data_IF_142147079015
#
_entry.id   IF_142147079015
#
_cell.length_a   1.000
_cell.length_b   1.000
_cell.length_c   1.000
_cell.angle_alpha   90.00
_cell.angle_beta   90.00
_cell.angle_gamma   90.00
#
_symmetry.space_group_name_H-M   'P 1'
#
loop_
_entity.id
_entity.type
_entity.pdbx_description
1 polymer ?
#
# COMPACT_ATOMS: atom_id res chain seq x y z
N UNK A 1 0.66 50.72 -1.42
CA UNK A 1 1.53 49.27 0.05
C UNK A 1 0.81 48.05 -0.05
N UNK A 2 1.10 47.26 -0.66
CA UNK A 2 0.05 45.93 -0.72
C UNK A 2 0.57 44.32 -1.32
N UNK A 3 2.09 44.78 -1.42
CA UNK A 3 3.10 43.85 -2.15
C UNK A 3 3.56 42.83 -0.77
N UNK A 4 3.77 43.20 0.47
CA UNK A 4 3.97 42.48 1.88
C UNK A 4 2.77 41.60 1.97
N UNK A 5 1.59 41.98 2.04
CA UNK A 5 0.83 40.96 2.65
C UNK A 5 0.78 39.68 1.45
N UNK A 6 1.26 39.80 0.43
CA UNK A 6 0.99 38.73 -0.73
C UNK A 6 1.97 37.62 -0.74
N UNK A 7 3.33 37.90 -0.21
CA UNK A 7 4.40 36.69 0.61
C UNK A 7 3.81 36.21 1.40
N UNK A 8 3.11 36.92 2.59
CA UNK A 8 2.98 35.98 3.73
C UNK A 8 1.69 34.84 3.54
N UNK A 9 0.41 35.74 2.27
CA UNK A 9 -0.62 34.58 2.27
C UNK A 9 0.44 33.44 1.26
N UNK A 10 1.39 33.80 0.91
CA UNK A 10 2.00 32.80 -0.35
C UNK A 10 2.72 31.54 0.53
N UNK A 11 2.89 32.29 1.68
CA UNK A 11 3.77 31.22 2.74
C UNK A 11 3.13 30.55 3.46
N UNK A 12 2.08 30.61 4.01
CA UNK A 12 1.30 30.28 4.66
C UNK A 12 0.64 29.44 3.74
N UNK A 13 -0.01 29.67 2.53
CA UNK A 13 -0.32 28.97 1.60
C UNK A 13 0.51 27.59 1.22
N UNK A 14 1.85 28.01 1.06
CA UNK A 14 3.12 26.72 1.02
C UNK A 14 3.06 25.49 2.38
N UNK A 15 2.89 26.55 3.51
CA UNK A 15 2.72 25.34 4.76
C UNK A 15 1.86 24.99 4.89
N UNK A 16 0.80 25.18 4.60
CA UNK A 16 -0.74 24.63 4.76
C UNK A 16 -0.72 23.16 3.77
N UNK A 17 -0.17 23.67 2.65
CA UNK A 17 0.07 22.28 1.47
C UNK A 17 1.15 21.31 1.77
N UNK A 18 1.65 22.14 3.03
CA UNK A 18 2.84 20.67 2.98
C UNK A 18 2.16 20.05 4.50
N UNK A 19 1.35 20.76 5.55
CA UNK A 19 0.74 20.30 6.21
C UNK A 19 -0.23 19.02 5.94
N UNK A 20 -0.94 19.30 4.91
CA UNK A 20 -1.78 18.51 4.17
C UNK A 20 -1.11 17.44 3.62
N UNK A 21 -0.03 17.47 3.32
CA UNK A 21 1.23 15.94 2.67
C UNK A 21 1.45 14.76 4.00
N UNK A 22 0.89 15.66 5.37
CA UNK A 22 1.48 14.74 6.39
C UNK A 22 0.61 14.17 7.67
N UNK A 23 -0.68 14.36 7.50
CA UNK A 23 -2.22 14.14 8.16
C UNK A 23 -3.10 13.51 7.58
N UNK A 24 -2.79 12.66 6.56
CA UNK A 24 -4.00 11.62 5.52
C UNK A 24 -2.74 10.77 5.17
N UNK A 25 -1.91 10.23 5.83
CA UNK A 25 -1.34 8.93 5.35
C UNK A 25 -1.96 7.76 5.59
N UNK A 26 -3.39 7.67 4.44
CA UNK A 26 -3.82 6.76 3.77
C UNK A 26 -2.90 5.69 3.65
N UNK A 27 -1.72 6.27 2.95
CA UNK A 27 -0.33 5.17 2.93
C UNK A 27 0.20 3.98 3.35
N UNK A 28 0.00 5.03 4.88
CA UNK A 28 0.57 4.17 6.36
C UNK A 28 -0.41 2.88 6.61
N UNK A 29 -1.55 3.51 6.49
CA UNK A 29 -2.48 2.50 7.06
C UNK A 29 -2.59 1.44 6.01
N UNK A 30 -2.59 1.18 4.46
CA UNK A 30 -2.44 0.61 3.72
C UNK A 30 -0.96 -0.65 3.50
N UNK A 31 -0.02 -0.12 4.21
CA UNK A 31 0.81 -0.97 4.19
C UNK A 31 0.60 -2.18 5.61
N UNK A 32 0.07 -1.85 6.59
CA UNK A 32 -0.61 -2.53 7.29
C UNK A 32 -1.47 -3.41 7.34
N UNK A 33 -2.02 -3.56 5.60
CA UNK A 33 -2.97 -3.96 5.31
C UNK A 33 -2.33 -5.00 4.06
N UNK A 34 -1.14 -5.18 4.25
CA UNK A 34 -0.48 -6.79 3.07
C UNK A 34 0.42 -7.26 3.82
N UNK A 35 -0.18 -8.00 4.47
CA UNK A 35 0.19 -9.24 5.42
C UNK A 35 0.44 -10.53 4.72
N UNK A 36 0.16 -10.54 3.50
CA UNK A 36 -0.01 -11.73 2.73
C UNK A 36 1.06 -11.67 1.96
N UNK A 37 2.30 -12.42 1.73
CA UNK A 37 3.35 -12.18 0.83
C UNK A 37 3.68 -13.85 -0.28
N UNK A 38 3.58 -13.86 -1.18
CA UNK A 38 4.17 -15.12 -2.09
C UNK A 38 5.70 -15.64 -1.77
N UNK A 39 6.19 -16.15 -1.19
CA UNK A 39 7.01 -16.78 -0.83
C UNK A 39 7.97 -16.79 -2.03
N UNK A 40 7.61 -17.34 -3.11
CA UNK A 40 7.88 -17.52 -4.57
C UNK A 40 8.87 -16.25 -5.23
N UNK A 41 7.35 -15.27 -5.58
CA UNK A 41 8.18 -14.60 -6.55
C UNK A 41 7.76 -12.90 -5.05
N UNK A 42 7.57 -13.09 -4.14
CA UNK A 42 7.77 -12.01 -3.01
C UNK A 42 6.31 -10.78 -3.26
N UNK A 43 5.23 -11.36 -3.88
CA UNK A 43 4.52 -10.52 -4.45
C UNK A 43 3.70 -10.12 -3.13
N UNK A 44 3.24 -9.00 -2.60
CA UNK A 44 2.25 -8.51 -1.62
C UNK A 44 1.20 -8.55 -1.91
N UNK A 45 0.15 -9.05 -1.14
CA UNK A 45 -1.12 -8.99 -1.03
C UNK A 45 -2.08 -8.60 0.10
N UNK A 46 -3.45 -8.27 0.16
CA UNK A 46 -3.95 -7.83 1.21
C UNK A 46 -4.71 -8.93 1.95
N UNK A 47 -4.41 -8.69 3.57
CA UNK A 47 -4.85 -9.29 4.05
C UNK A 47 -6.37 -9.72 3.96
N UNK A 48 -7.16 -9.21 3.21
CA UNK A 48 -8.19 -9.53 3.25
C UNK A 48 -8.77 -10.29 1.46
N UNK A 49 -8.04 -10.65 0.91
CA UNK A 49 -8.28 -11.14 -0.21
C UNK A 49 -8.51 -12.84 0.26
N UNK A 50 -9.37 -13.26 -0.75
CA UNK A 50 -9.55 -14.30 -0.65
C UNK A 50 -9.26 -15.66 -1.43
N UNK A 51 -9.05 -17.06 -0.59
CA UNK A 51 -7.77 -18.16 -1.10
C UNK A 51 -8.74 -18.13 -2.46
N UNK A 52 -9.27 -18.23 -3.31
CA UNK A 52 -9.56 -18.44 -4.87
C UNK A 52 -8.55 -17.21 -5.91
N UNK A 53 -8.74 -16.09 -5.29
CA UNK A 53 -7.63 -15.15 -6.00
C UNK A 53 -5.99 -15.50 -5.76
N UNK A 54 -5.63 -16.09 -4.79
CA UNK A 54 -4.19 -16.39 -4.43
C UNK A 54 -3.64 -17.89 -5.36
N UNK A 55 -4.90 -18.97 -5.17
CA UNK A 55 -4.62 -20.11 -6.08
C UNK A 55 -4.77 -19.87 -7.50
N UNK A 56 -5.62 -18.55 -7.90
CA UNK A 56 -5.71 -18.17 -9.72
C UNK A 56 -3.48 -17.33 -9.78
N UNK A 57 -3.27 -16.62 -8.65
CA UNK A 57 -1.74 -16.50 -8.75
C UNK A 57 -1.07 -16.91 -8.59
N UNK A 58 -1.27 -18.70 -8.07
CA UNK A 58 -0.10 -19.89 -8.24
C UNK A 58 -0.28 -20.66 -10.11
N UNK A 59 -1.61 -20.80 -9.94
CA UNK A 59 -1.56 -21.38 -11.18
C UNK A 59 -1.34 -20.45 -12.40
N UNK A 60 -1.03 -19.19 -12.55
CA UNK A 60 -0.47 -17.94 -13.12
C UNK A 60 0.36 -18.27 -13.46
N UNK A 61 1.31 -18.14 -12.42
CA UNK A 61 2.72 -17.94 -12.09
C UNK A 61 3.60 -18.80 -11.83
N UNK A 62 3.03 -19.86 -10.77
CA UNK A 62 3.43 -21.31 -10.30
C UNK A 62 3.15 -22.17 -10.50
N UNK A 63 2.78 -23.21 -12.06
CA UNK A 63 2.06 -23.89 -12.20
C UNK A 63 3.24 -25.02 -11.51
N UNK A 64 3.76 -24.90 -10.86
CA UNK A 64 4.86 -26.43 -10.67
C UNK A 64 4.80 -26.03 -8.97
N UNK A 65 4.32 -25.39 -8.31
CA UNK A 65 4.73 -25.25 -6.85
C UNK A 65 3.14 -25.20 -6.53
N UNK A 66 2.54 -25.92 -5.48
CA UNK A 66 2.03 -26.16 -4.69
C UNK A 66 1.68 -24.74 -3.24
N UNK A 67 0.12 -24.53 -3.09
CA UNK A 67 -0.86 -23.45 -2.77
C UNK A 67 0.44 -23.13 -1.53
N UNK A 68 0.01 -24.29 -0.87
CA UNK A 68 0.87 -24.09 0.77
C UNK A 68 2.66 -24.10 0.70
N UNK A 69 3.10 -24.06 -0.80
CA UNK A 69 5.13 -23.53 -1.00
C UNK A 69 4.62 -21.99 -1.42
N UNK A 70 3.74 -21.50 -1.86
CA UNK A 70 3.76 -20.28 -2.43
C UNK A 70 3.28 -19.25 -1.06
N UNK A 71 2.11 -19.86 -0.42
CA UNK A 71 1.87 -19.63 0.88
C UNK A 71 1.65 -20.48 2.15
N UNK A 72 2.88 -20.50 2.61
CA UNK A 72 3.03 -20.92 4.45
C UNK A 72 1.49 -21.09 5.40
N UNK A 73 1.96 -19.24 5.52
CA UNK A 73 1.65 -18.70 6.65
C UNK A 73 0.08 -18.57 6.24
N UNK A 74 -0.87 -18.88 5.40
CA UNK A 74 -1.93 -18.72 4.99
C UNK A 74 -2.84 -19.76 5.96
N UNK A 75 -3.79 -19.15 7.24
CA UNK A 75 -4.44 -19.99 7.64
C UNK A 75 -5.68 -19.35 7.17
N UNK A 76 -6.59 -20.14 6.43
CA UNK A 76 -7.83 -19.76 6.32
C UNK A 76 -9.03 -19.57 7.84
#
# INVERSE_FOLDING_TARGET
MTRGNQRDVDRERAQRRNQRGMQNSTLKSKDKNLNVVCEVCRQTFMCTIKRPTLEQHMESKHPKHQFRDCFPNFED
#
